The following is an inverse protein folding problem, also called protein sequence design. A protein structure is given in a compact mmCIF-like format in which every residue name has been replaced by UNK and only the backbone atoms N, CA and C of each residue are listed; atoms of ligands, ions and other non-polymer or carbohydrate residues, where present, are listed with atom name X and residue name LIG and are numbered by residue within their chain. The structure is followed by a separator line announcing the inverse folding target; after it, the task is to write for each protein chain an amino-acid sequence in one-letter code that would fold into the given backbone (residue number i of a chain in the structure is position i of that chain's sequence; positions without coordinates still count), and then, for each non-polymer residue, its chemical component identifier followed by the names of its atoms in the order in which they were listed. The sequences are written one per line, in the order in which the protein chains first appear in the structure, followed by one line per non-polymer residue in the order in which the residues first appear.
data_IF_345200039447
#
_entry.id   IF_345200039447
#
_cell.length_a   1.000
_cell.length_b   1.000
_cell.length_c   1.000
_cell.angle_alpha   90.00
_cell.angle_beta   90.00
_cell.angle_gamma   90.00
#
_symmetry.space_group_name_H-M   'P 1'
#
loop_
_entity.id
_entity.type
_entity.pdbx_description
1 polymer ?
#
# COMPACT_ATOMS: atom_id res chain seq x y z
N UNK A 1 -27.18 -26.96 36.38
CA UNK A 1 -26.69 -27.49 38.24
C UNK A 1 -25.63 -28.20 38.17
N UNK A 2 -24.23 -27.72 38.52
CA UNK A 2 -23.46 -28.97 38.89
C UNK A 2 -23.71 -29.37 40.42
N UNK A 3 -23.53 -31.38 40.67
CA UNK A 3 -24.12 -31.37 41.97
C UNK A 3 -22.71 -31.42 42.76
N UNK A 4 -22.64 -30.96 44.07
CA UNK A 4 -22.11 -30.75 45.00
C UNK A 4 -20.68 -32.02 44.80
N UNK A 5 -19.50 -31.85 44.98
CA UNK A 5 -18.47 -33.02 45.31
C UNK A 5 -17.99 -33.26 43.96
N UNK A 6 -18.55 -32.60 43.04
CA UNK A 6 -18.33 -32.78 41.37
C UNK A 6 -17.37 -31.71 40.72
N UNK A 7 -16.24 -32.24 40.01
CA UNK A 7 -16.16 -31.55 39.21
C UNK A 7 -17.16 -30.97 38.03
N UNK A 8 -16.98 -29.83 37.76
CA UNK A 8 -17.67 -28.98 36.49
C UNK A 8 -17.00 -28.79 35.21
N UNK A 9 -17.48 -29.10 34.23
CA UNK A 9 -16.66 -29.36 32.93
C UNK A 9 -17.36 -28.34 31.99
N UNK A 10 -16.82 -27.36 31.28
CA UNK A 10 -17.73 -26.36 30.77
C UNK A 10 -16.79 -26.69 29.07
N UNK A 11 -17.13 -26.08 27.97
CA UNK A 11 -15.90 -26.10 27.05
C UNK A 11 -15.33 -24.79 27.20
N UNK A 12 -14.59 -24.76 26.56
CA UNK A 12 -13.20 -23.82 26.28
C UNK A 12 -14.17 -23.20 25.21
N UNK A 13 -13.80 -20.99 25.62
CA UNK A 13 -13.52 -20.15 25.14
C UNK A 13 -13.46 -20.22 23.73
N UNK A 14 -14.59 -19.78 22.60
CA UNK A 14 -14.58 -19.83 21.44
C UNK A 14 -13.53 -18.60 20.82
N UNK A 15 -13.45 -17.53 21.93
CA UNK A 15 -12.75 -16.13 21.46
C UNK A 15 -12.64 -15.68 22.61
N UNK A 16 -11.84 -14.78 23.11
CA UNK A 16 -11.10 -14.90 24.49
C UNK A 16 -10.16 -13.87 23.82
N UNK A 17 -9.79 -12.42 24.36
CA UNK A 17 -9.05 -11.84 24.36
C UNK A 17 -8.00 -11.47 23.00
N UNK A 18 -9.23 -11.69 21.96
CA UNK A 18 -8.47 -11.31 20.46
C UNK A 18 -7.98 -12.74 20.05
N UNK A 19 -7.57 -14.30 20.51
CA UNK A 19 -7.42 -15.06 20.10
C UNK A 19 -8.88 -16.58 20.28
N UNK A 20 -8.27 -17.18 19.52
CA UNK A 20 -9.69 -18.72 18.98
C UNK A 20 -9.25 -19.77 19.74
N UNK A 21 -9.78 -20.31 20.80
CA UNK A 21 -9.54 -21.53 21.38
C UNK A 21 -9.95 -22.79 20.59
N UNK A 22 -9.67 -23.69 20.82
CA UNK A 22 -9.87 -25.15 20.60
C UNK A 22 -11.45 -25.34 21.68
N UNK A 23 -12.66 -25.55 21.05
CA UNK A 23 -13.96 -25.65 21.99
C UNK A 23 -14.04 -26.98 21.57
N UNK A 24 -13.29 -28.17 21.46
CA UNK A 24 -13.38 -29.80 21.63
C UNK A 24 -12.89 -30.04 23.07
N UNK A 25 -12.02 -28.79 23.81
CA UNK A 25 -11.07 -29.15 24.77
C UNK A 25 -12.50 -28.43 25.98
N UNK A 26 -12.46 -28.79 27.22
CA UNK A 26 -13.39 -28.43 28.59
C UNK A 26 -12.24 -27.34 29.57
N UNK A 27 -12.67 -26.71 29.95
CA UNK A 27 -12.37 -25.78 31.35
C UNK A 27 -12.73 -26.87 32.45
N UNK A 28 -12.48 -27.18 33.56
CA UNK A 28 -12.74 -27.86 35.03
C UNK A 28 -12.94 -26.80 35.97
N UNK A 29 -13.62 -27.04 36.81
CA UNK A 29 -13.51 -26.03 38.02
C UNK A 29 -14.41 -27.26 39.02
N UNK A 30 -13.58 -27.10 40.59
CA UNK A 30 -14.37 -28.30 41.71
C UNK A 30 -15.29 -27.26 42.42
N UNK A 31 -16.70 -27.81 42.39
CA UNK A 31 -17.41 -27.86 44.00
C UNK A 31 -16.98 -28.64 44.72
N UNK A 32 -17.08 -27.67 45.93
CA UNK A 32 -17.31 -28.49 47.21
C UNK A 32 -17.84 -29.33 47.92
N UNK A 33 -17.75 -29.59 48.84
CA UNK A 33 -19.38 -30.43 49.21
C UNK A 33 -20.14 -29.14 50.67
N UNK A 34 -19.40 -27.98 50.44
CA UNK A 34 -19.95 -26.75 51.14
C UNK A 34 -20.73 -25.84 50.22
N UNK A 35 -20.91 -26.28 48.96
CA UNK A 35 -21.55 -25.96 48.00
C UNK A 35 -20.71 -24.40 47.16
N UNK A 36 -19.25 -24.47 47.49
CA UNK A 36 -18.45 -23.50 47.25
C UNK A 36 -17.70 -24.01 46.08
N UNK A 37 -17.24 -22.98 45.30
CA UNK A 37 -16.39 -23.24 44.54
C UNK A 37 -14.90 -23.42 44.72
N UNK A 38 -14.64 -23.95 43.82
CA UNK A 38 -12.59 -23.65 43.87
C UNK A 38 -12.30 -22.46 43.60
N UNK A 39 -11.53 -21.97 43.85
CA UNK A 39 -11.15 -20.02 43.96
C UNK A 39 -10.51 -20.00 42.06
N UNK A 40 -9.59 -20.97 41.43
CA UNK A 40 -9.44 -20.81 40.30
C UNK A 40 -9.91 -21.89 39.60
N UNK A 41 -10.44 -21.68 38.37
CA UNK A 41 -10.61 -23.05 37.28
C UNK A 41 -9.82 -23.47 36.74
N UNK A 42 -9.33 -24.53 36.09
CA UNK A 42 -8.21 -25.35 35.31
C UNK A 42 -8.51 -25.13 33.53
N UNK A 43 -7.78 -23.78 33.51
CA UNK A 43 -7.57 -23.92 31.80
C UNK A 43 -6.47 -24.37 31.05
N UNK A 44 -6.10 -25.77 31.32
CA UNK A 44 -4.76 -26.40 30.98
C UNK A 44 -4.83 -26.67 29.61
N UNK A 45 -6.09 -27.44 29.63
CA UNK A 45 -6.43 -27.81 28.23
C UNK A 45 -6.72 -27.12 27.07
N UNK A 46 -7.17 -25.63 27.45
CA UNK A 46 -7.57 -24.76 26.19
C UNK A 46 -6.15 -24.25 25.40
N UNK A 47 -6.02 -24.76 24.25
CA UNK A 47 -4.73 -24.38 23.60
C UNK A 47 -5.27 -23.85 22.50
N UNK A 48 -4.50 -22.35 21.67
CA UNK A 48 -4.98 -22.05 20.42
C UNK A 48 -4.94 -22.82 19.63
N UNK A 49 -6.22 -22.44 18.70
CA UNK A 49 -6.22 -23.26 17.58
C UNK A 49 -5.28 -23.12 16.62
N UNK A 50 -4.73 -24.11 16.15
CA UNK A 50 -3.79 -24.74 14.93
C UNK A 50 -3.79 -23.37 14.07
N UNK A 51 -5.01 -22.90 13.72
CA UNK A 51 -5.00 -22.02 12.34
C UNK A 51 -4.50 -20.38 13.11
N UNK A 52 -4.82 -20.28 14.01
CA UNK A 52 -4.10 -18.81 14.55
C UNK A 52 -2.78 -18.77 14.48
N UNK A 53 -2.38 -20.07 15.01
CA UNK A 53 -0.17 -20.37 14.93
C UNK A 53 -0.18 -20.30 13.65
N UNK A 54 -1.69 -20.74 12.75
CA UNK A 54 -0.44 -20.66 11.04
C UNK A 54 -0.70 -19.00 11.06
N UNK A 55 -1.79 -18.20 11.11
CA UNK A 55 -2.31 -17.17 10.59
C UNK A 55 -0.82 -15.83 11.27
N UNK A 56 -0.79 -16.52 12.50
CA UNK A 56 0.58 -15.76 12.96
C UNK A 56 1.91 -15.93 12.41
N UNK A 57 1.83 -17.18 11.97
CA UNK A 57 3.09 -17.61 11.11
C UNK A 57 3.17 -16.69 9.96
N UNK A 58 2.50 -17.03 9.69
CA UNK A 58 1.74 -16.04 7.80
C UNK A 58 2.35 -14.64 7.80
N UNK A 59 0.98 -14.16 9.05
CA UNK A 59 1.74 -12.69 9.40
C UNK A 59 3.18 -12.36 9.51
N UNK A 60 3.77 -13.18 10.40
CA UNK A 60 5.10 -12.71 10.39
C UNK A 60 5.91 -12.94 8.61
N UNK A 61 5.59 -14.21 8.26
CA UNK A 61 6.48 -14.19 7.18
C UNK A 61 5.97 -13.06 6.05
N UNK A 62 4.55 -12.30 6.07
CA UNK A 62 4.58 -11.59 5.39
C UNK A 62 5.11 -10.08 5.64
N UNK A 63 5.04 -9.74 6.85
CA UNK A 63 6.19 -8.82 7.32
C UNK A 63 7.45 -8.85 7.12
N UNK A 64 7.94 -10.31 7.25
CA UNK A 64 9.72 -10.44 6.87
C UNK A 64 9.84 -10.19 4.96
N UNK A 65 9.12 -10.89 4.46
CA UNK A 65 8.85 -10.37 3.47
C UNK A 65 8.67 -8.83 2.53
N UNK A 66 7.64 -8.15 3.34
CA UNK A 66 6.98 -6.74 3.14
C UNK A 66 8.71 -5.92 3.49
N UNK A 67 9.08 -6.55 4.47
CA UNK A 67 10.49 -5.01 5.09
C UNK A 67 11.41 -5.77 4.28
N UNK A 68 12.00 -6.67 3.45
CA UNK A 68 12.79 -6.76 2.53
C UNK A 68 12.31 -6.33 1.19
N UNK A 69 11.15 -6.32 0.52
CA UNK A 69 10.86 -5.68 -0.34
C UNK A 69 10.91 -4.01 -0.08
N UNK A 70 10.27 -3.68 0.25
CA UNK A 70 10.42 -2.03 1.32
C UNK A 70 11.50 -1.51 1.19
N UNK A 71 12.70 -2.75 2.02
CA UNK A 71 14.23 -1.87 2.11
C UNK A 71 14.56 -1.50 0.74
N UNK A 72 14.74 -2.49 -0.81
CA UNK A 72 14.94 -2.30 -1.74
C UNK A 72 14.27 -1.53 -2.46
N UNK A 73 12.65 -0.81 -2.54
CA UNK A 73 12.63 -0.02 -2.77
C UNK A 73 12.81 1.20 -2.49
N UNK A 74 12.99 1.30 -1.36
CA UNK A 74 13.25 2.65 -0.45
C UNK A 74 14.24 3.32 -0.88
N UNK A 75 15.46 1.82 -1.37
CA UNK A 75 17.19 2.78 -2.31
C UNK A 75 17.04 3.08 -3.21
N UNK A 76 16.31 2.35 -3.83
CA UNK A 76 15.69 2.40 -5.36
C UNK A 76 15.28 3.66 -5.75
N UNK A 77 13.85 3.86 -5.18
CA UNK A 77 13.60 5.04 -5.26
C UNK A 77 14.29 6.53 -4.91
N UNK A 78 15.15 6.51 -3.49
CA UNK A 78 16.07 7.78 -2.81
C UNK A 78 16.87 7.75 -4.32
N UNK A 79 17.87 6.78 -4.55
CA UNK A 79 18.71 6.86 -5.74
C UNK A 79 18.74 7.56 -6.94
N UNK A 80 16.96 7.08 -7.42
CA UNK A 80 16.17 8.01 -8.50
C UNK A 80 16.14 9.12 -8.32
N UNK A 81 15.20 9.60 -6.81
CA UNK A 81 15.09 10.76 -6.87
C UNK A 81 16.15 11.86 -7.39
N UNK A 82 17.43 11.50 -6.65
CA UNK A 82 18.31 12.16 -6.82
C UNK A 82 19.08 12.50 -7.84
N UNK A 83 18.88 11.58 -8.83
CA UNK A 83 19.37 11.24 -10.74
C UNK A 83 18.22 12.31 -11.40
N UNK A 84 16.78 11.63 -10.70
CA UNK A 84 15.70 12.75 -11.30
C UNK A 84 15.78 14.40 -11.03
N UNK A 85 15.83 14.59 -9.87
CA UNK A 85 16.49 16.16 -9.35
C UNK A 85 17.63 16.92 -10.25
N UNK A 86 18.79 16.16 -10.49
CA UNK A 86 19.82 16.94 -11.43
C UNK A 86 19.36 16.50 -12.43
N UNK A 87 18.63 15.61 -13.31
CA UNK A 87 18.27 15.46 -14.38
C UNK A 87 17.25 16.88 -14.79
N UNK A 88 16.15 16.75 -14.15
CA UNK A 88 15.42 18.41 -14.59
C UNK A 88 16.30 19.63 -14.45
N UNK A 89 16.96 19.72 -13.27
CA UNK A 89 18.03 20.73 -12.56
C UNK A 89 18.71 21.11 -13.85
N UNK A 90 19.34 20.17 -15.01
CA UNK A 90 20.07 20.45 -16.14
C UNK A 90 19.14 21.12 -17.29
N UNK A 91 17.84 20.71 -17.66
CA UNK A 91 16.89 20.92 -18.74
C UNK A 91 16.42 21.92 -18.05
N UNK A 92 16.29 22.63 -17.20
CA UNK A 92 15.59 23.99 -16.91
C UNK A 92 16.51 24.74 -17.03
N UNK A 93 17.75 24.85 -16.62
CA UNK A 93 18.97 25.82 -16.45
C UNK A 93 19.11 25.88 -17.98
N UNK A 94 19.70 24.51 -18.76
CA UNK A 94 20.09 25.12 -20.23
C UNK A 94 18.97 25.40 -20.78
N UNK A 95 18.50 26.63 -21.38
CA UNK A 95 17.38 26.91 -22.47
C UNK A 95 16.93 26.59 -23.61
N UNK A 96 18.42 26.31 -24.41
CA UNK A 96 18.59 25.69 -25.23
C UNK A 96 18.36 24.57 -25.45
N UNK A 97 18.30 23.75 -24.45
CA UNK A 97 17.66 21.91 -24.54
C UNK A 97 16.25 22.15 -24.53
N UNK A 98 15.82 23.12 -24.25
CA UNK A 98 13.73 22.86 -24.37
C UNK A 98 13.08 23.23 -25.63
N UNK A 99 13.66 21.59 -26.39
CA UNK A 99 13.10 21.63 -27.66
C UNK A 99 11.62 20.59 -27.22
N UNK A 100 10.69 20.26 -28.14
CA UNK A 100 9.50 19.35 -27.86
C UNK A 100 9.88 18.12 -27.02
N UNK A 101 10.82 17.34 -27.70
CA UNK A 101 11.22 15.80 -27.10
C UNK A 101 11.51 16.43 -25.75
N UNK A 102 12.42 17.29 -25.31
CA UNK A 102 13.07 17.20 -23.75
C UNK A 102 11.75 17.68 -23.39
N UNK A 103 10.92 18.97 -23.79
CA UNK A 103 9.47 19.20 -22.74
C UNK A 103 8.74 17.83 -22.39
N UNK A 104 8.63 17.10 -23.51
CA UNK A 104 8.15 15.63 -23.53
C UNK A 104 8.55 14.90 -21.72
N UNK A 105 9.91 14.62 -22.37
CA UNK A 105 11.18 13.98 -21.24
C UNK A 105 10.92 14.64 -19.94
N UNK A 106 10.94 15.93 -20.16
CA UNK A 106 10.90 16.79 -18.54
C UNK A 106 8.97 16.85 -17.90
N UNK A 107 8.40 16.80 -18.64
CA UNK A 107 7.52 16.61 -18.04
C UNK A 107 7.18 14.78 -17.35
N UNK A 108 7.57 14.11 -18.45
CA UNK A 108 7.52 12.23 -17.25
C UNK A 108 8.79 12.38 -15.96
N UNK A 109 9.86 13.19 -16.21
CA UNK A 109 10.66 13.12 -15.11
C UNK A 109 10.47 13.83 -14.09
N UNK A 110 9.25 15.14 -14.18
CA UNK A 110 8.48 15.67 -13.05
C UNK A 110 7.41 14.46 -12.07
N UNK A 111 6.87 14.27 -13.24
CA UNK A 111 6.31 13.31 -12.60
C UNK A 111 6.34 12.36 -11.86
N UNK A 112 7.27 10.96 -12.54
CA UNK A 112 8.33 10.47 -11.53
C UNK A 112 8.99 10.77 -10.27
N UNK A 113 9.20 12.38 -10.15
CA UNK A 113 9.46 13.13 -8.62
C UNK A 113 8.46 13.02 -8.12
N UNK A 114 7.32 13.68 -8.30
CA UNK A 114 6.27 14.11 -7.60
C UNK A 114 5.83 13.00 -7.20
N UNK A 115 6.22 11.60 -7.95
CA UNK A 115 5.57 10.29 -7.50
C UNK A 115 6.26 9.70 -6.20
N UNK A 116 7.66 9.37 -6.34
CA UNK A 116 8.49 9.44 -5.43
C UNK A 116 8.59 10.11 -4.11
N UNK A 117 8.10 11.39 -4.43
CA UNK A 117 7.79 12.66 -3.49
C UNK A 117 6.48 11.56 -2.34
N UNK A 118 5.35 11.78 -3.13
CA UNK A 118 4.35 11.42 -2.53
C UNK A 118 4.74 10.08 -1.71
N UNK A 119 5.27 9.02 -2.17
CA UNK A 119 5.48 7.74 -2.20
C UNK A 119 6.17 7.81 -0.60
N UNK A 120 7.44 8.89 -0.90
CA UNK A 120 8.37 8.61 0.38
C UNK A 120 7.28 9.61 1.65
N UNK A 121 6.36 10.35 1.60
CA UNK A 121 5.58 11.23 2.56
C UNK A 121 4.56 9.96 2.95
N UNK A 122 3.84 8.63 2.42
CA UNK A 122 2.89 8.15 2.69
C UNK A 122 4.34 7.04 3.92
N UNK A 123 5.75 6.61 3.35
CA UNK A 123 6.30 5.84 3.89
C UNK A 123 6.83 6.43 5.33
N UNK A 124 6.88 8.13 5.43
CA UNK A 124 7.22 8.46 6.65
C UNK A 124 5.79 8.49 7.78
N UNK A 125 4.81 8.63 7.04
CA UNK A 125 3.10 8.52 7.91
C UNK A 125 3.29 7.05 8.36
N UNK A 126 2.96 5.89 7.58
CA UNK A 126 3.07 4.80 8.33
C UNK A 126 4.09 4.29 9.28
N UNK A 127 5.31 4.82 8.85
CA UNK A 127 6.19 4.79 10.26
C UNK A 127 5.86 5.56 11.37
N UNK A 128 5.09 6.55 11.16
CA UNK A 128 4.78 7.06 12.70
C UNK A 128 3.54 6.73 13.10
N UNK A 129 3.28 5.47 12.27
CA UNK A 129 1.69 5.33 12.50
C UNK A 129 0.50 5.79 13.31
N UNK A 130 0.59 7.39 12.40
CA UNK A 130 -0.06 8.27 12.58
C UNK A 130 -1.33 7.81 11.31
N UNK A 131 -2.49 7.02 11.35
CA UNK A 131 -2.97 6.02 10.73
C UNK A 131 -4.57 7.47 10.75
N UNK A 132 -4.52 8.21 10.20
CA UNK A 132 -5.57 9.21 10.42
C UNK A 132 -6.02 9.41 8.63
N UNK A 133 -7.05 10.52 8.63
CA UNK A 133 -7.73 11.16 7.02
C UNK A 133 -6.34 11.51 6.18
N UNK A 134 -5.35 11.82 6.59
CA UNK A 134 -3.84 12.20 5.88
C UNK A 134 -3.61 11.18 4.98
N UNK A 135 -3.70 10.09 5.18
CA UNK A 135 -3.06 8.83 4.40
C UNK A 135 -4.23 8.45 3.27
N UNK A 136 -5.27 8.47 3.26
CA UNK A 136 -6.24 8.50 2.62
C UNK A 136 -6.44 9.70 1.46
N UNK A 137 -6.50 10.55 1.73
CA UNK A 137 -6.19 12.13 0.87
C UNK A 137 -4.91 11.65 0.55
N UNK A 138 -4.08 11.30 0.72
CA UNK A 138 -2.78 11.13 -0.35
C UNK A 138 -2.65 9.91 -0.92
N UNK A 139 -3.07 9.39 -0.91
CA UNK A 139 -3.46 7.93 -1.80
C UNK A 139 -4.29 8.22 -3.19
N UNK A 140 -5.32 9.25 -3.07
CA UNK A 140 -5.69 9.68 -4.47
C UNK A 140 -4.56 10.29 -5.15
N UNK A 141 -3.87 11.22 -4.93
CA UNK A 141 -3.52 12.02 -5.61
C UNK A 141 -1.85 11.06 -6.33
N UNK A 142 -1.60 10.15 -5.05
CA UNK A 142 -0.36 8.79 -5.33
C UNK A 142 -1.65 8.15 -6.59
N UNK A 143 -1.98 7.67 -6.91
CA UNK A 143 -3.32 6.76 -7.82
C UNK A 143 -3.11 7.73 -9.15
N UNK A 144 -3.12 8.86 -8.84
CA UNK A 144 -3.04 9.62 -10.08
C UNK A 144 -1.77 9.90 -10.68
N UNK A 145 -1.21 10.26 -10.38
CA UNK A 145 0.14 10.62 -10.41
C UNK A 145 0.90 9.19 -10.88
N UNK A 146 0.85 7.87 -10.09
CA UNK A 146 1.05 6.91 -11.41
C UNK A 146 0.60 6.98 -12.45
N UNK A 147 -1.01 6.79 -12.49
CA UNK A 147 -1.71 6.65 -14.02
C UNK A 147 -0.51 7.92 -14.88
N UNK A 148 -0.56 8.69 -14.34
CA UNK A 148 -0.21 10.12 -15.04
C UNK A 148 1.38 9.77 -15.73
N UNK A 149 2.29 9.09 -15.28
CA UNK A 149 3.42 8.81 -15.34
C UNK A 149 3.45 7.46 -16.19
N UNK A 150 2.48 6.95 -16.62
CA UNK A 150 2.04 6.15 -17.81
C UNK A 150 1.64 6.56 -18.52
N UNK A 151 0.44 7.52 -18.66
CA UNK A 151 0.17 8.06 -19.91
C UNK A 151 1.30 9.09 -20.19
N UNK A 152 2.46 9.82 -19.80
CA UNK A 152 3.35 10.16 -19.97
C UNK A 152 4.40 9.18 -20.57
N UNK A 153 4.43 8.19 -20.62
CA UNK A 153 5.45 7.45 -21.16
C UNK A 153 4.53 6.50 -22.35
N UNK A 154 3.53 6.20 -22.51
CA UNK A 154 2.64 6.49 -23.56
C UNK A 154 2.46 7.22 -24.85
N UNK A 155 2.85 8.72 -24.16
CA UNK A 155 2.93 9.77 -25.17
C UNK A 155 4.48 10.04 -25.85
N UNK A 156 5.60 9.49 -24.85
CA UNK A 156 6.78 9.36 -25.44
C UNK A 156 7.01 8.41 -26.65
N UNK A 157 6.43 7.12 -26.31
CA UNK A 157 6.35 6.25 -27.52
C UNK A 157 5.37 6.69 -28.68
N UNK A 158 4.00 7.17 -28.40
CA UNK A 158 3.49 8.17 -29.31
C UNK A 158 4.28 8.98 -30.42
N UNK A 159 4.91 9.74 -29.36
CA UNK A 159 5.70 10.72 -29.95
C UNK A 159 7.14 10.06 -31.08
N UNK A 160 7.66 9.34 -30.61
CA UNK A 160 8.55 8.76 -31.30
C UNK A 160 8.19 7.91 -32.59
N UNK A 161 6.97 7.36 -32.26
CA UNK A 161 6.46 6.62 -33.76
C UNK A 161 5.68 7.52 -34.54
N UNK A 162 5.00 8.80 -33.93
CA UNK A 162 4.90 9.92 -35.23
C UNK A 162 5.79 10.70 -35.90
N UNK A 163 7.06 10.46 -35.26
CA UNK A 163 8.07 10.76 -35.86
C UNK A 163 8.86 10.20 -36.99
N UNK A 164 8.83 8.93 -36.36
CA UNK A 164 9.15 7.91 -37.68
C UNK A 164 8.09 7.23 -38.74
N UNK A 165 6.85 7.40 -38.05
CA UNK A 165 6.22 6.77 -39.87
C UNK A 165 5.18 8.33 -40.15
N UNK A 166 4.97 9.20 -39.47
CA UNK A 166 4.07 10.46 -39.62
C UNK A 166 5.13 11.48 -39.69
N UNK A 167 6.18 11.60 -40.83
CA UNK A 167 7.72 12.87 -39.93
C UNK A 167 6.77 13.94 -40.59
N UNK A 168 5.55 14.81 -41.39
CA UNK A 168 4.53 15.26 -41.82
C UNK A 168 3.64 16.00 -41.12
N UNK A 169 2.77 15.38 -39.75
CA UNK A 169 2.30 14.92 -39.32
C UNK A 169 2.58 15.65 -37.93
N UNK A 170 3.92 16.18 -37.38
CA UNK A 170 4.72 16.21 -36.16
C UNK A 170 4.33 18.27 -36.53
N UNK A 171 4.33 18.80 -37.80
CA UNK A 171 3.48 19.94 -37.85
C UNK A 171 2.49 20.72 -37.45
N UNK A 172 1.54 19.84 -37.85
CA UNK A 172 0.62 19.69 -37.41
C UNK A 172 -0.12 19.47 -35.76
N UNK A 173 0.47 18.72 -35.24
CA UNK A 173 -0.03 18.11 -34.29
C UNK A 173 0.72 19.17 -32.91
N UNK A 174 -0.27 20.13 -32.45
CA UNK A 174 0.38 21.30 -31.21
C UNK A 174 0.68 20.24 -30.23
N UNK A 175 1.47 20.80 -29.33
CA UNK A 175 2.07 20.54 -27.51
C UNK A 175 1.12 20.59 -26.72
N UNK A 176 0.11 21.06 -26.71
CA UNK A 176 -1.17 21.27 -26.35
C UNK A 176 -1.92 19.63 -26.38
N UNK A 177 -2.02 19.13 -27.63
CA UNK A 177 -2.45 17.64 -27.62
C UNK A 177 -1.93 16.67 -26.52
N UNK A 178 -0.57 16.79 -26.92
CA UNK A 178 0.06 15.53 -26.13
C UNK A 178 -0.03 16.03 -24.47
N UNK A 179 -0.11 17.20 -24.31
CA UNK A 179 -0.85 17.78 -22.89
C UNK A 179 -1.58 17.39 -22.06
N UNK A 180 -2.69 17.08 -23.35
CA UNK A 180 -4.28 16.45 -22.81
C UNK A 180 -4.17 14.94 -22.47
N UNK A 181 -3.55 14.52 -23.89
CA UNK A 181 -3.54 13.01 -23.54
C UNK A 181 -2.66 12.59 -22.12
N UNK A 182 -1.65 13.63 -21.94
CA UNK A 182 -0.72 13.21 -20.83
C UNK A 182 -1.01 13.42 -19.31
N UNK A 183 -1.83 14.26 -19.08
CA UNK A 183 -2.43 15.07 -17.84
C UNK A 183 -3.78 14.71 -17.48
N UNK A 184 -4.52 14.74 -18.53
CA UNK A 184 -6.19 14.85 -18.85
C UNK A 184 -6.78 13.08 -18.53
N UNK A 185 -6.57 12.34 -19.72
CA UNK A 185 -6.89 11.43 -19.37
C UNK A 185 -6.62 10.21 -17.70
N UNK A 186 -5.85 10.17 -17.47
CA UNK A 186 -5.56 10.02 -16.11
C UNK A 186 -6.38 10.34 -14.78
N UNK A 187 -6.61 11.63 -15.36
CA UNK A 187 -7.36 13.07 -14.37
C UNK A 187 -9.02 12.52 -14.67
N UNK A 188 -9.46 12.38 -15.33
CA UNK A 188 -10.89 11.36 -15.78
C UNK A 188 -10.92 9.67 -15.74
N UNK A 189 -9.70 9.31 -15.29
CA UNK A 189 -9.97 7.78 -14.77
C UNK A 189 -9.66 7.54 -13.47
N UNK A 190 -9.02 8.77 -12.70
CA UNK A 190 -9.08 8.46 -11.55
C UNK A 190 -10.33 9.16 -11.00
N UNK A 191 -10.66 10.64 -11.60
CA UNK A 191 -12.12 10.83 -10.88
C UNK A 191 -13.52 9.99 -10.98
N UNK A 192 -13.23 8.94 -11.99
CA UNK A 192 -14.55 8.20 -12.38
C UNK A 192 -14.40 6.87 -10.90
N UNK A 193 -13.15 6.70 -10.94
CA UNK A 193 -12.67 5.60 -9.89
C UNK A 193 -13.13 6.22 -8.46
N UNK A 194 -12.70 7.15 -8.08
CA UNK A 194 -12.69 8.37 -6.94
C UNK A 194 -14.26 8.38 -6.51
N UNK A 195 -15.09 8.57 -7.45
CA UNK A 195 -16.63 8.83 -7.49
C UNK A 195 -17.37 7.26 -7.06
N UNK A 196 -17.21 6.30 -7.15
CA UNK A 196 -17.35 5.04 -7.23
C UNK A 196 -16.69 4.63 -5.63
N UNK A 197 -15.87 5.08 -5.27
CA UNK A 197 -15.26 4.74 -3.88
C UNK A 197 -15.97 5.62 -2.82
#
# INVERSE_FOLDING_TARGET
MTRASRLAEVPCFEHLNGLYYDTTKNVTRMCFENGTWHERSDYSNCIVTLRYLRDSVWLLYRFQTQTSNIMIYSIGYGCSMVALIIAIWIFIYYKDLRCLRNTIHLNLMVTYLLTAIVWFTIQRLILVREFGDFTCYLYIPLTYLMGTSFFWMFVEGLYLYILVVKTFSVELVKLSAYMIIGWGTPAVIVLCWAAVK
#
